data_IF_146819135917
#
_entry.id   IF_146819135917
#
_cell.length_a   1.000
_cell.length_b   1.000
_cell.length_c   1.000
_cell.angle_alpha   90.00
_cell.angle_beta   90.00
_cell.angle_gamma   90.00
#
_symmetry.space_group_name_H-M   'P 1'
#
loop_
_entity.id
_entity.type
_entity.pdbx_description
1 polymer ?
#
# COMPACT_ATOMS: atom_id res chain seq x y z
N UNK A 1 -18.31 -10.45 9.74
CA UNK A 1 -17.27 -9.83 10.27
C UNK A 1 -16.04 -8.83 9.28
N UNK A 2 -15.52 -9.82 8.19
CA UNK A 2 -15.15 -9.24 6.87
C UNK A 2 -15.37 -7.64 6.68
N UNK A 3 -16.82 -7.63 6.53
CA UNK A 3 -17.59 -6.36 5.96
C UNK A 3 -17.15 -4.90 6.80
N UNK A 4 -17.01 -5.15 8.22
CA UNK A 4 -16.81 -3.44 9.04
C UNK A 4 -15.30 -3.44 8.40
N UNK A 5 -13.98 -4.13 8.35
CA UNK A 5 -12.92 -3.28 7.86
C UNK A 5 -12.92 -3.36 6.40
N UNK A 6 -14.04 -4.20 5.05
CA UNK A 6 -13.82 -3.70 4.06
C UNK A 6 -14.84 -2.58 3.85
N UNK A 7 -16.04 -2.39 4.12
CA UNK A 7 -16.56 -1.29 4.03
C UNK A 7 -15.94 0.05 4.18
N UNK A 8 -14.91 0.36 5.22
CA UNK A 8 -14.49 1.78 5.46
C UNK A 8 -13.66 1.60 4.35
N UNK A 9 -12.72 0.67 3.84
CA UNK A 9 -11.41 0.62 3.36
C UNK A 9 -11.42 0.74 2.05
N UNK A 10 -12.21 1.46 1.16
CA UNK A 10 -12.54 1.92 0.01
C UNK A 10 -12.55 3.27 0.10
N UNK A 11 -12.96 3.91 1.18
CA UNK A 11 -13.09 5.56 1.30
C UNK A 11 -11.42 6.00 1.71
N UNK A 12 -10.86 5.10 2.65
CA UNK A 12 -9.50 5.43 2.89
C UNK A 12 -8.47 4.88 1.90
N UNK A 13 -8.73 4.13 0.87
CA UNK A 13 -7.90 4.06 -0.25
C UNK A 13 -8.42 5.28 -1.44
N UNK A 14 -9.47 5.48 -1.24
CA UNK A 14 -9.67 6.48 -2.69
C UNK A 14 -9.02 8.20 -1.92
N UNK A 15 -9.13 8.24 -0.85
CA UNK A 15 -8.49 9.68 0.08
C UNK A 15 -7.11 9.42 -0.36
N UNK A 16 -6.16 8.72 0.16
CA UNK A 16 -5.06 8.42 -0.54
C UNK A 16 -4.53 8.64 -1.74
N UNK A 17 -5.62 7.65 -2.85
CA UNK A 17 -4.95 7.85 -4.19
C UNK A 17 -5.47 9.53 -4.79
N UNK A 18 -6.15 9.78 -4.28
CA UNK A 18 -6.06 11.34 -4.43
C UNK A 18 -5.07 11.91 -4.58
N UNK A 19 -4.76 11.78 -2.93
CA UNK A 19 -3.57 12.60 -3.04
C UNK A 19 -2.01 12.27 -3.16
N UNK A 20 -2.30 11.15 -4.39
CA UNK A 20 -0.78 10.32 -5.36
C UNK A 20 -0.36 9.59 -3.84
N UNK A 21 -0.72 9.52 -2.96
CA UNK A 21 -0.11 8.85 -1.39
C UNK A 21 -0.53 7.16 -1.54
N UNK A 22 -0.81 6.76 -2.47
CA UNK A 22 -1.59 5.38 -2.19
C UNK A 22 -0.50 4.44 -3.51
N UNK A 23 -0.19 3.54 -2.75
CA UNK A 23 0.80 2.29 -3.13
C UNK A 23 0.28 1.34 -2.45
N UNK A 24 0.44 0.01 -3.52
CA UNK A 24 0.00 -1.16 -3.54
C UNK A 24 1.51 -1.75 -3.82
N UNK A 25 1.54 -2.78 -2.72
CA UNK A 25 2.80 -4.11 -2.70
C UNK A 25 2.11 -5.53 -2.57
N UNK A 26 2.18 -6.33 -3.62
CA UNK A 26 1.57 -7.52 -3.47
C UNK A 26 2.45 -8.70 -2.13
N UNK A 27 1.54 -8.51 -1.31
CA UNK A 27 1.76 -9.81 -0.28
C UNK A 27 1.66 -11.12 -0.31
N UNK A 28 0.93 -11.57 -1.35
CA UNK A 28 0.68 -12.77 -1.86
C UNK A 28 1.99 -13.83 -2.14
N UNK A 29 3.31 -13.52 -1.37
CA UNK A 29 4.49 -14.00 -1.67
C UNK A 29 5.30 -13.96 -0.02
N UNK A 30 6.74 -14.90 0.10
CA UNK A 30 7.80 -14.83 0.72
C UNK A 30 7.60 -13.39 1.35
N UNK A 31 8.27 -13.20 2.86
CA UNK A 31 8.68 -11.55 3.54
C UNK A 31 9.54 -11.60 2.35
N UNK A 32 10.69 -11.54 2.35
CA UNK A 32 12.13 -11.63 1.84
C UNK A 32 11.48 -10.46 0.34
N UNK A 33 11.02 -10.66 -0.68
CA UNK A 33 10.14 -10.03 -1.69
C UNK A 33 9.58 -9.04 -1.38
N UNK A 34 8.48 -9.36 -0.26
CA UNK A 34 8.05 -8.38 0.32
C UNK A 34 8.59 -6.86 0.64
N UNK A 35 9.59 -7.19 1.49
CA UNK A 35 10.40 -6.46 2.27
C UNK A 35 11.52 -5.54 1.37
N UNK A 36 11.43 -6.21 0.17
CA UNK A 36 12.62 -5.62 -0.78
C UNK A 36 11.96 -4.37 -1.53
N UNK A 37 10.17 -4.98 -1.95
CA UNK A 37 9.49 -3.80 -2.56
C UNK A 37 9.21 -2.57 -1.74
N UNK A 38 9.20 -2.95 -0.37
CA UNK A 38 9.13 -1.77 0.26
C UNK A 38 10.23 -0.76 0.32
N UNK A 39 11.55 -1.68 0.38
CA UNK A 39 12.52 -0.44 0.22
C UNK A 39 12.84 -0.26 -0.43
N UNK A 40 12.59 -0.30 -1.98
CA UNK A 40 12.41 0.04 -3.20
C UNK A 40 11.45 1.32 -3.23
N UNK A 41 10.21 0.97 -2.71
CA UNK A 41 9.43 2.22 -3.02
C UNK A 41 9.43 3.16 -2.28
N UNK A 42 9.99 2.95 -0.58
CA UNK A 42 10.55 3.69 0.15
C UNK A 42 11.60 4.75 -0.69
N UNK A 43 12.90 4.37 -1.28
CA UNK A 43 13.42 4.99 -1.77
C UNK A 43 13.13 5.36 -3.31
N UNK A 44 12.22 5.40 -3.97
CA UNK A 44 11.56 6.23 -4.69
C UNK A 44 11.16 7.42 -4.46
N UNK A 45 10.31 7.29 -3.16
CA UNK A 45 9.79 8.62 -2.41
C UNK A 45 10.60 9.18 -2.13
N UNK A 46 12.00 9.39 -1.34
CA UNK A 46 12.58 9.26 -0.69
C UNK A 46 13.61 10.63 -1.72
N UNK A 47 13.41 9.96 -3.41
CA UNK A 47 14.31 10.98 -4.19
C UNK A 47 13.62 11.57 -4.67
N UNK A 48 12.84 11.84 -4.49
CA UNK A 48 11.28 13.12 -5.08
C UNK A 48 11.69 14.11 -4.17
#
# INVERSE_FOLDING_TARGET
>A
RMKVYTEPLNEILDFYQKKKLHFIIDGERAIEPIVADMKELIKKIQSI
#
